data_IF_292226838549
#
_entry.id   IF_292226838549
#
_cell.length_a   1.000
_cell.length_b   1.000
_cell.length_c   1.000
_cell.angle_alpha   90.00
_cell.angle_beta   90.00
_cell.angle_gamma   90.00
#
_symmetry.space_group_name_H-M   'P 1'
#
loop_
_entity.id
_entity.type
_entity.pdbx_description
1 polymer ?
#
# COMPACT_ATOMS: atom_id res chain seq x y z
N UNK A 1 31.77 22.47 -63.80
CA UNK A 1 31.65 22.71 -62.85
C UNK A 1 33.02 23.65 -62.20
N UNK A 2 34.22 23.97 -62.83
CA UNK A 2 34.78 24.44 -61.66
C UNK A 2 34.65 26.14 -62.27
N UNK A 3 33.82 26.44 -62.70
CA UNK A 3 33.96 28.28 -63.35
C UNK A 3 32.79 28.72 -62.02
N UNK A 4 31.99 27.94 -61.85
CA UNK A 4 30.82 28.36 -60.18
C UNK A 4 31.56 28.53 -58.88
N UNK A 5 32.98 27.46 -58.83
CA UNK A 5 33.72 27.81 -57.55
C UNK A 5 34.92 28.98 -57.60
N UNK A 6 35.12 29.16 -58.39
CA UNK A 6 36.28 30.27 -58.61
C UNK A 6 35.66 31.60 -58.87
N UNK A 7 34.27 31.83 -58.97
CA UNK A 7 33.63 33.12 -59.06
C UNK A 7 33.19 33.21 -57.26
N UNK A 8 32.72 31.89 -56.94
CA UNK A 8 32.25 32.41 -55.23
C UNK A 8 33.72 32.56 -54.37
N UNK A 9 34.90 32.19 -54.33
CA UNK A 9 35.92 33.11 -53.49
C UNK A 9 36.45 34.35 -53.98
N UNK A 10 36.15 35.27 -54.53
CA UNK A 10 36.20 36.16 -54.82
C UNK A 10 35.32 37.35 -54.45
N UNK A 11 34.37 36.36 -53.32
CA UNK A 11 33.02 37.11 -52.91
C UNK A 11 33.35 37.81 -51.11
N UNK A 12 34.63 37.41 -50.94
CA UNK A 12 34.90 37.87 -49.42
C UNK A 12 33.48 37.49 -48.53
N UNK A 13 33.30 37.92 -47.59
CA UNK A 13 32.41 37.78 -46.22
C UNK A 13 30.79 37.16 -47.11
N UNK A 14 30.64 37.59 -48.12
CA UNK A 14 29.40 37.16 -48.96
C UNK A 14 29.48 35.92 -49.11
N UNK A 15 30.61 35.07 -49.53
CA UNK A 15 31.17 33.78 -49.97
C UNK A 15 31.11 33.21 -48.50
N UNK A 16 31.55 33.55 -47.77
CA UNK A 16 31.52 33.19 -46.30
C UNK A 16 29.88 32.80 -45.94
N UNK A 17 29.21 33.76 -46.08
CA UNK A 17 27.42 33.48 -45.50
C UNK A 17 26.91 32.64 -46.32
N UNK A 18 27.32 32.50 -47.91
CA UNK A 18 26.20 31.53 -49.12
C UNK A 18 27.10 30.15 -48.99
N UNK A 19 27.91 29.80 -48.21
CA UNK A 19 28.24 28.83 -48.03
C UNK A 19 28.01 28.07 -46.68
N UNK A 20 27.53 28.92 -45.97
CA UNK A 20 27.34 28.49 -44.27
C UNK A 20 25.89 28.55 -44.85
N UNK A 21 25.12 28.61 -45.78
CA UNK A 21 23.23 28.81 -46.16
C UNK A 21 23.68 27.31 -46.52
N UNK A 22 24.31 26.92 -47.77
CA UNK A 22 24.25 25.60 -48.37
C UNK A 22 24.68 24.63 -47.49
N UNK A 23 25.80 24.56 -46.49
CA UNK A 23 26.05 23.45 -45.17
C UNK A 23 24.51 23.56 -44.55
N UNK A 24 24.02 24.53 -44.22
CA UNK A 24 22.67 24.36 -43.53
C UNK A 24 21.63 23.84 -43.80
N UNK A 25 21.48 24.24 -45.83
CA UNK A 25 20.56 23.34 -46.46
C UNK A 25 21.03 22.05 -46.13
N UNK A 26 22.34 21.51 -46.64
CA UNK A 26 22.40 20.06 -46.86
C UNK A 26 22.69 19.74 -45.46
N UNK A 27 23.23 20.17 -44.14
CA UNK A 27 22.26 19.78 -43.22
C UNK A 27 21.26 19.26 -42.51
N UNK A 28 20.23 20.10 -42.99
CA UNK A 28 18.79 20.01 -42.67
C UNK A 28 18.27 18.75 -43.76
N UNK A 29 18.77 18.64 -45.17
CA UNK A 29 18.66 17.96 -45.56
C UNK A 29 18.60 16.37 -45.43
N UNK A 30 20.09 16.40 -44.74
CA UNK A 30 20.48 14.82 -43.90
C UNK A 30 19.72 14.46 -43.04
N UNK A 31 19.28 15.63 -42.40
CA UNK A 31 18.46 15.28 -40.73
C UNK A 31 17.22 15.03 -41.33
N UNK A 32 16.13 15.48 -42.12
CA UNK A 32 14.96 15.07 -42.86
C UNK A 32 15.24 13.36 -43.60
N UNK A 33 16.38 13.17 -44.10
CA UNK A 33 16.48 11.96 -44.57
C UNK A 33 16.61 10.98 -43.13
N UNK A 34 17.89 11.35 -42.72
CA UNK A 34 17.51 10.45 -41.14
C UNK A 34 16.33 10.44 -40.33
N UNK A 35 15.25 11.26 -39.96
CA UNK A 35 14.33 11.19 -39.44
C UNK A 35 13.33 9.96 -40.36
N UNK A 36 13.49 10.46 -41.78
CA UNK A 36 12.69 9.43 -42.60
C UNK A 36 13.34 8.33 -42.92
N UNK A 37 14.27 7.56 -42.73
CA UNK A 37 14.81 6.30 -42.67
C UNK A 37 14.49 5.66 -41.28
N UNK A 38 14.78 6.75 -40.24
CA UNK A 38 14.28 5.81 -39.00
C UNK A 38 12.87 5.59 -39.15
N UNK A 39 11.87 6.17 -39.24
CA UNK A 39 10.84 6.32 -39.05
C UNK A 39 10.19 5.01 -40.18
N UNK A 40 10.64 4.73 -41.28
CA UNK A 40 10.13 4.06 -42.26
C UNK A 40 11.00 2.64 -41.87
N UNK A 41 12.09 2.87 -41.10
CA UNK A 41 12.54 1.42 -40.07
C UNK A 41 11.80 0.73 -38.93
N UNK A 42 11.35 2.23 -38.24
CA UNK A 42 10.63 1.34 -37.12
C UNK A 42 9.44 1.37 -37.53
N UNK A 43 8.37 1.64 -38.51
CA UNK A 43 7.46 1.31 -39.16
C UNK A 43 7.00 -0.06 -39.37
N UNK A 44 8.35 -0.51 -40.23
CA UNK A 44 8.63 -1.55 -40.71
C UNK A 44 8.97 -3.06 -39.78
N UNK A 45 9.78 -2.34 -38.69
CA UNK A 45 10.10 -3.04 -37.60
C UNK A 45 8.81 -3.53 -36.53
N UNK A 46 8.05 -2.49 -36.17
CA UNK A 46 6.64 -2.52 -35.43
C UNK A 46 5.97 -3.32 -35.91
N UNK A 47 5.68 -3.06 -37.19
CA UNK A 47 4.60 -4.25 -38.43
C UNK A 47 4.78 -5.50 -38.59
N UNK A 48 6.20 -5.64 -38.45
CA UNK A 48 7.43 -7.08 -38.29
C UNK A 48 6.83 -7.84 -37.12
N UNK A 49 7.10 -7.23 -35.85
CA UNK A 49 7.09 -7.35 -34.95
C UNK A 49 5.17 -7.92 -33.87
N UNK A 50 4.47 -7.06 -34.33
CA UNK A 50 3.14 -7.19 -34.47
C UNK A 50 2.70 -8.17 -35.45
N UNK A 51 3.13 -8.86 -36.03
CA UNK A 51 2.56 -10.29 -37.38
C UNK A 51 2.72 -10.73 -36.34
N UNK A 52 4.04 -11.15 -35.85
CA UNK A 52 5.01 -12.22 -35.08
C UNK A 52 4.16 -12.07 -33.81
N UNK A 53 4.01 -11.04 -32.61
CA UNK A 53 3.40 -11.43 -31.99
C UNK A 53 1.94 -11.98 -31.91
N UNK A 54 1.11 -11.67 -33.23
CA UNK A 54 -0.07 -12.50 -33.42
C UNK A 54 0.10 -14.17 -34.09
N UNK A 55 0.85 -14.23 -34.64
CA UNK A 55 1.17 -15.42 -34.76
C UNK A 55 1.43 -16.17 -33.74
N UNK A 56 2.52 -15.74 -32.46
CA UNK A 56 2.76 -16.53 -31.20
C UNK A 56 1.62 -16.53 -30.47
N UNK A 57 0.85 -15.61 -30.71
CA UNK A 57 -0.44 -15.45 -29.75
C UNK A 57 -1.17 -16.72 -29.51
N UNK A 58 -1.63 -16.85 -31.35
CA UNK A 58 -2.61 -17.95 -31.52
C UNK A 58 -1.85 -19.27 -31.38
N UNK A 59 -0.45 -19.60 -30.71
CA UNK A 59 0.25 -20.59 -30.49
C UNK A 59 0.51 -20.51 -28.74
N UNK A 60 -0.02 -19.48 -28.21
CA UNK A 60 0.23 -19.18 -26.88
C UNK A 60 0.27 -20.52 -25.55
N UNK A 61 -0.89 -21.32 -25.84
CA UNK A 61 -1.53 -22.78 -24.82
C UNK A 61 -0.58 -23.68 -24.85
N UNK A 62 -0.05 -23.90 -26.56
CA UNK A 62 1.01 -24.72 -27.28
C UNK A 62 2.46 -24.28 -26.59
N UNK A 63 2.74 -23.58 -26.36
CA UNK A 63 4.04 -22.91 -26.46
C UNK A 63 4.57 -23.02 -25.03
N UNK A 64 3.14 -22.95 -24.06
CA UNK A 64 2.97 -22.54 -22.48
C UNK A 64 3.32 -24.56 -21.78
N UNK A 65 2.31 -24.70 -22.58
CA UNK A 65 2.23 -26.31 -22.37
C UNK A 65 3.41 -27.51 -22.86
N UNK A 66 4.53 -26.67 -23.26
CA UNK A 66 5.64 -27.55 -24.19
C UNK A 66 5.23 -28.31 -25.06
N UNK A 67 4.01 -28.53 -25.53
CA UNK A 67 3.49 -29.20 -26.72
C UNK A 67 4.46 -28.87 -28.54
N UNK A 68 4.72 -27.43 -28.17
CA UNK A 68 5.26 -26.21 -29.46
C UNK A 68 7.03 -26.50 -28.91
N UNK A 69 7.80 -27.40 -29.87
CA UNK A 69 9.56 -27.23 -29.61
C UNK A 69 9.84 -25.87 -29.40
N UNK A 70 10.81 -25.47 -28.49
CA UNK A 70 11.51 -24.65 -27.85
C UNK A 70 12.48 -24.14 -29.04
N UNK A 71 12.93 -24.95 -29.83
CA UNK A 71 14.58 -24.92 -31.12
C UNK A 71 14.26 -24.03 -31.75
N UNK A 72 12.66 -23.50 -32.51
CA UNK A 72 12.38 -22.72 -33.39
C UNK A 72 12.55 -21.25 -32.83
N UNK A 73 11.60 -20.67 -31.92
CA UNK A 73 11.51 -19.63 -31.29
C UNK A 73 12.90 -19.00 -30.72
N UNK A 74 13.35 -20.18 -29.93
CA UNK A 74 14.74 -19.88 -28.63
C UNK A 74 16.01 -19.42 -29.45
N UNK A 75 16.21 -19.86 -30.62
CA UNK A 75 17.60 -19.99 -31.52
C UNK A 75 17.76 -18.53 -31.82
N UNK A 76 16.26 -17.83 -32.36
CA UNK A 76 16.23 -16.43 -32.91
C UNK A 76 16.09 -15.51 -32.01
N UNK A 77 16.79 -14.70 -31.56
CA UNK A 77 16.87 -13.50 -30.30
C UNK A 77 16.02 -12.60 -30.66
N UNK A 78 15.00 -12.37 -31.95
CA UNK A 78 13.95 -11.72 -31.88
C UNK A 78 12.66 -12.05 -31.78
N UNK A 79 12.49 -13.77 -31.66
CA UNK A 79 11.12 -14.38 -31.37
C UNK A 79 11.22 -14.88 -29.88
N UNK A 80 12.84 -15.04 -29.20
CA UNK A 80 12.92 -15.15 -27.63
C UNK A 80 12.42 -13.83 -27.04
N UNK A 81 12.87 -12.53 -27.74
CA UNK A 81 12.26 -11.18 -27.15
C UNK A 81 10.82 -10.92 -26.71
N UNK A 82 10.37 -11.65 -27.88
CA UNK A 82 8.49 -11.48 -28.34
C UNK A 82 8.10 -12.90 -27.12
N UNK A 83 8.75 -13.39 -27.23
CA UNK A 83 7.93 -14.47 -26.26
C UNK A 83 8.42 -13.94 -24.56
N UNK A 84 9.24 -14.12 -24.54
CA UNK A 84 9.65 -12.90 -22.81
C UNK A 84 8.86 -12.34 -22.48
N UNK A 85 8.83 -11.35 -23.81
CA UNK A 85 7.82 -10.35 -23.43
C UNK A 85 6.63 -10.97 -23.09
N UNK A 86 6.37 -11.05 -24.20
CA UNK A 86 4.42 -12.15 -23.94
C UNK A 86 4.56 -12.91 -22.57
N UNK A 87 5.19 -13.17 -21.99
CA UNK A 87 5.39 -13.95 -21.23
C UNK A 87 5.17 -13.21 -19.76
N UNK A 88 6.44 -12.21 -19.76
CA UNK A 88 6.03 -11.27 -18.50
C UNK A 88 4.92 -10.20 -18.51
N UNK A 89 4.19 -9.95 -19.47
CA UNK A 89 3.11 -9.22 -19.74
C UNK A 89 2.04 -9.84 -19.21
N UNK A 90 1.78 -11.40 -19.09
CA UNK A 90 1.17 -12.75 -19.08
C UNK A 90 0.98 -12.57 -17.32
N UNK A 91 2.16 -12.71 -16.99
CA UNK A 91 2.26 -12.69 -15.23
C UNK A 91 1.66 -11.44 -14.30
N UNK A 92 1.59 -10.07 -15.00
CA UNK A 92 0.81 -9.29 -14.58
C UNK A 92 -0.83 -9.45 -14.27
N UNK A 93 -1.61 -10.47 -15.30
CA UNK A 93 -2.75 -10.67 -15.32
C UNK A 93 -2.81 -12.19 -14.99
N UNK A 94 -2.15 -12.82 -14.50
CA UNK A 94 -2.31 -14.05 -14.07
C UNK A 94 -2.60 -14.53 -12.80
N UNK A 95 -3.36 -15.56 -12.49
CA UNK A 95 -4.29 -15.83 -11.39
C UNK A 95 -2.62 -16.65 -10.77
N UNK A 96 -3.21 -17.72 -9.63
CA UNK A 96 -2.10 -18.46 -8.96
C UNK A 96 -1.67 -19.68 -10.02
N UNK A 97 -2.24 -20.46 -10.73
CA UNK A 97 -2.64 -21.57 -10.93
C UNK A 97 -1.90 -21.14 -12.60
N UNK A 98 -2.06 -19.91 -13.34
CA UNK A 98 -1.62 -19.75 -14.11
C UNK A 98 0.03 -19.17 -14.11
N UNK A 99 0.15 -18.42 -13.09
CA UNK A 99 1.88 -18.10 -12.50
C UNK A 99 2.39 -19.03 -12.56
N UNK A 100 1.98 -20.36 -11.91
CA UNK A 100 2.66 -21.53 -12.17
C UNK A 100 3.44 -22.38 -13.22
N UNK A 101 2.05 -22.26 -13.83
CA UNK A 101 2.45 -22.84 -15.49
C UNK A 101 3.45 -21.86 -16.50
N UNK A 102 3.34 -20.65 -16.08
CA UNK A 102 4.50 -19.40 -16.87
C UNK A 102 5.80 -19.59 -16.30
N UNK A 103 5.77 -19.78 -15.15
CA UNK A 103 7.07 -19.70 -14.03
C UNK A 103 7.60 -21.34 -14.74
N UNK A 104 7.20 -22.49 -14.60
CA UNK A 104 7.39 -23.77 -15.78
C UNK A 104 8.32 -23.24 -16.53
N UNK A 105 6.95 -22.46 -17.72
CA UNK A 105 7.39 -22.51 -18.81
C UNK A 105 9.09 -21.77 -18.74
N UNK A 106 9.15 -20.55 -18.33
CA UNK A 106 9.87 -19.90 -18.11
C UNK A 106 11.16 -20.30 -17.79
N UNK A 107 11.23 -21.39 -16.52
CA UNK A 107 12.40 -22.38 -16.07
C UNK A 107 13.04 -23.20 -17.09
N UNK A 108 11.98 -24.43 -17.97
CA UNK A 108 12.04 -25.05 -19.05
C UNK A 108 12.51 -24.38 -20.23
N UNK A 109 12.33 -22.96 -20.83
CA UNK A 109 13.04 -21.99 -21.32
C UNK A 109 14.22 -21.85 -21.52
N UNK A 110 14.94 -21.79 -20.21
CA UNK A 110 16.19 -21.28 -19.87
C UNK A 110 16.00 -19.74 -19.98
N UNK A 111 15.23 -19.16 -19.26
CA UNK A 111 14.68 -17.80 -19.66
C UNK A 111 15.45 -16.95 -18.50
N UNK A 112 14.73 -17.20 -17.42
CA UNK A 112 15.43 -17.04 -16.27
C UNK A 112 16.37 -17.71 -15.82
N UNK A 113 17.04 -18.36 -15.65
CA UNK A 113 18.32 -18.72 -15.88
C UNK A 113 19.06 -17.75 -16.71
N UNK A 114 18.83 -17.42 -18.05
CA UNK A 114 19.44 -16.26 -18.66
C UNK A 114 19.47 -15.26 -18.26
N UNK A 115 18.29 -14.63 -17.24
CA UNK A 115 18.44 -13.00 -17.05
C UNK A 115 19.28 -13.45 -15.76
N UNK A 116 19.33 -14.23 -15.06
CA UNK A 116 20.12 -14.45 -13.96
C UNK A 116 21.68 -13.95 -14.18
N UNK A 117 21.82 -14.60 -15.47
CA UNK A 117 23.49 -14.69 -15.70
C UNK A 117 23.56 -12.81 -16.35
N UNK A 118 22.55 -12.54 -16.93
CA UNK A 118 22.70 -11.25 -17.24
C UNK A 118 22.80 -10.01 -15.76
N UNK A 119 21.97 -10.63 -15.20
CA UNK A 119 21.95 -9.28 -13.91
C UNK A 119 23.31 -9.94 -13.54
N UNK A 120 24.34 -10.98 -13.35
CA UNK A 120 25.15 -10.81 -12.82
C UNK A 120 26.49 -10.47 -13.21
N UNK A 121 26.47 -10.69 -14.63
CA UNK A 121 27.77 -10.29 -15.51
C UNK A 121 27.77 -8.95 -16.38
N UNK A 122 26.29 -8.33 -16.31
CA UNK A 122 26.15 -7.28 -17.18
C UNK A 122 26.05 -6.07 -16.68
N UNK A 123 26.65 -4.97 -17.21
CA UNK A 123 26.24 -3.45 -16.74
C UNK A 123 25.10 -2.56 -17.32
N UNK A 124 24.95 -1.38 -16.54
CA UNK A 124 24.25 -0.92 -17.06
C UNK A 124 22.93 -0.85 -17.43
N UNK A 125 22.33 -0.46 -18.22
CA UNK A 125 20.98 -0.62 -18.92
C UNK A 125 20.31 -2.11 -18.75
N UNK A 126 21.39 -2.83 -19.61
CA UNK A 126 21.58 -4.46 -19.77
C UNK A 126 21.04 -4.82 -18.14
N UNK A 127 21.93 -4.69 -17.29
CA UNK A 127 21.73 -5.42 -16.41
C UNK A 127 20.47 -4.94 -15.32
N UNK A 128 20.43 -3.16 -15.34
CA UNK A 128 18.65 -2.93 -15.46
C UNK A 128 17.71 -3.48 -15.83
N UNK A 129 17.60 -3.83 -16.96
CA UNK A 129 16.26 -4.75 -17.46
C UNK A 129 16.48 -6.13 -17.37
N UNK A 130 17.42 -6.73 -16.86
CA UNK A 130 17.19 -8.13 -16.42
C UNK A 130 17.08 -8.39 -15.19
N UNK A 131 17.73 -7.45 -14.16
CA UNK A 131 16.74 -7.18 -12.63
C UNK A 131 14.94 -6.87 -12.79
N UNK A 132 14.59 -6.21 -13.94
CA UNK A 132 13.58 -5.69 -13.67
C UNK A 132 12.54 -6.74 -14.41
N UNK A 133 13.08 -7.72 -15.43
CA UNK A 133 12.55 -8.94 -15.70
C UNK A 133 12.77 -10.27 -15.02
N UNK A 134 13.52 -10.38 -13.94
CA UNK A 134 13.31 -11.48 -13.14
C UNK A 134 12.35 -10.65 -11.82
N UNK A 135 12.56 -9.34 -11.45
CA UNK A 135 11.11 -8.82 -10.47
C UNK A 135 9.68 -9.47 -10.93
N UNK A 136 9.98 -9.68 -12.33
CA UNK A 136 8.42 -9.50 -13.05
C UNK A 136 7.89 -11.05 -13.02
N UNK A 137 9.19 -12.04 -13.18
CA UNK A 137 8.71 -13.36 -13.15
C UNK A 137 8.34 -14.16 -11.82
N UNK A 138 8.77 -13.30 -10.82
CA UNK A 138 8.35 -13.88 -9.61
C UNK A 138 8.98 -14.89 -8.98
N UNK A 139 10.26 -14.95 -9.77
CA UNK A 139 10.96 -16.55 -9.66
C UNK A 139 12.18 -16.56 -8.19
N UNK A 140 11.72 -17.20 -7.51
CA UNK A 140 12.42 -17.46 -6.04
C UNK A 140 13.81 -17.53 -6.90
N UNK A 141 14.54 -18.17 -7.58
CA UNK A 141 15.51 -18.44 -8.11
C UNK A 141 16.73 -17.18 -8.29
N UNK A 142 15.72 -15.97 -8.63
CA UNK A 142 16.24 -14.80 -9.05
C UNK A 142 16.63 -13.68 -7.50
N UNK A 143 16.41 -14.81 -6.77
CA UNK A 143 16.24 -13.77 -5.57
C UNK A 143 17.53 -13.23 -4.89
N UNK A 144 18.63 -14.27 -5.15
CA UNK A 144 20.04 -13.99 -4.71
C UNK A 144 20.76 -13.12 -5.57
N UNK A 145 20.91 -13.09 -7.57
CA UNK A 145 20.59 -12.19 -7.97
C UNK A 145 20.51 -10.67 -7.92
N UNK A 146 19.44 -10.47 -6.99
CA UNK A 146 18.28 -9.19 -6.72
C UNK A 146 19.05 -8.98 -5.78
N UNK A 147 19.50 -9.96 -4.81
CA UNK A 147 19.73 -9.75 -3.51
C UNK A 147 21.11 -8.86 -3.62
N UNK A 148 22.05 -9.49 -4.24
CA UNK A 148 23.40 -8.83 -4.81
C UNK A 148 23.52 -7.29 -5.55
N UNK A 149 22.45 -7.25 -6.23
CA UNK A 149 22.47 -6.09 -6.87
C UNK A 149 21.78 -4.92 -5.67
N UNK A 150 21.26 -4.97 -4.44
CA UNK A 150 21.22 -4.10 -4.03
C UNK A 150 22.62 -3.37 -3.35
N UNK A 151 23.55 -3.71 -3.13
CA UNK A 151 24.31 -3.49 -3.21
C UNK A 151 25.39 -2.65 -4.35
N UNK A 152 24.70 -2.35 -5.42
CA UNK A 152 25.37 -1.61 -6.44
C UNK A 152 25.12 0.19 -5.50
N UNK A 153 26.73 0.16 -6.58
CA UNK A 153 26.37 1.91 -5.95
C UNK A 153 25.64 3.01 -6.88
N UNK A 154 24.67 2.21 -7.81
CA UNK A 154 23.89 3.01 -8.32
C UNK A 154 22.18 3.18 -7.62
N UNK A 155 21.92 4.50 -7.41
CA UNK A 155 20.68 4.12 -7.04
C UNK A 155 19.59 3.37 -7.95
N UNK A 156 19.60 3.44 -8.95
CA UNK A 156 18.73 2.76 -9.82
C UNK A 156 18.46 1.75 -10.04
N UNK A 157 19.52 0.79 -9.88
CA UNK A 157 20.09 -0.62 -9.72
C UNK A 157 19.74 -0.79 -8.28
N UNK A 158 19.82 -0.06 -7.32
CA UNK A 158 18.73 -0.64 -5.93
C UNK A 158 17.67 -0.87 -5.93
N UNK A 159 16.49 0.73 -6.14
CA UNK A 159 15.54 0.49 -6.25
C UNK A 159 15.25 -0.39 -7.52
N UNK A 160 15.46 -1.00 -8.62
CA UNK A 160 15.30 -2.05 -9.05
C UNK A 160 15.30 -3.30 -8.99
N UNK A 161 16.14 -3.76 -8.14
CA UNK A 161 16.86 -4.55 -7.40
C UNK A 161 15.50 -4.93 -6.58
N UNK A 162 15.39 -3.57 -4.91
CA UNK A 162 14.35 -3.81 -4.50
C UNK A 162 12.71 -3.81 -5.13
N UNK A 163 12.32 -2.99 -6.28
CA UNK A 163 11.16 -3.91 -6.43
C UNK A 163 11.13 -4.98 -6.82
N UNK A 164 12.20 -5.86 -7.25
CA UNK A 164 12.37 -7.21 -8.09
C UNK A 164 12.09 -7.80 -7.12
N UNK A 165 12.97 -7.39 -5.71
CA UNK A 165 12.31 -8.60 -4.17
C UNK A 165 11.45 -8.62 -4.30
N UNK A 166 10.77 -7.28 -3.78
CA UNK A 166 9.16 -6.79 -3.49
C UNK A 166 7.96 -7.55 -3.92
N UNK A 167 8.47 -8.26 -5.45
CA UNK A 167 7.71 -8.47 -6.21
C UNK A 167 7.56 -10.08 -6.36
N UNK A 168 8.45 -10.83 -5.54
CA UNK A 168 8.61 -12.28 -5.62
C UNK A 168 7.67 -12.22 -4.05
N UNK A 169 7.34 -11.40 -3.15
CA UNK A 169 6.66 -12.15 -2.11
C UNK A 169 7.13 -12.79 -1.35
N UNK A 170 8.55 -13.29 -1.45
CA UNK A 170 8.66 -14.46 -0.51
C UNK A 170 9.55 -14.17 0.82
N UNK A 171 9.51 -15.02 1.90
CA UNK A 171 10.49 -14.77 3.00
C UNK A 171 12.01 -14.74 2.86
N UNK A 172 12.65 -15.34 2.00
CA UNK A 172 13.64 -15.26 1.74
C UNK A 172 14.20 -14.08 0.80
N UNK A 173 13.13 -13.31 0.36
CA UNK A 173 13.58 -11.80 -0.13
C UNK A 173 13.38 -10.71 0.93
N UNK A 174 12.52 -11.18 2.07
CA UNK A 174 12.41 -10.12 3.10
C UNK A 174 13.30 -10.08 4.06
N UNK A 175 14.80 -11.48 4.53
CA UNK A 175 15.39 -11.84 4.83
C UNK A 175 16.44 -11.13 3.79
N UNK A 176 16.91 -10.93 2.51
CA UNK A 176 17.83 -10.55 2.07
C UNK A 176 17.43 -8.93 2.08
N UNK A 177 16.42 -8.22 1.94
CA UNK A 177 16.14 -7.07 2.12
C UNK A 177 16.47 -6.35 3.74
N UNK A 178 16.13 -7.27 4.84
CA UNK A 178 16.54 -7.00 5.78
C UNK A 178 17.93 -6.70 6.31
N UNK A 179 18.50 -7.97 6.51
CA UNK A 179 20.09 -8.26 6.45
C UNK A 179 20.82 -7.11 5.62
N UNK A 180 20.24 -6.52 4.62
CA UNK A 180 20.69 -5.67 3.36
C UNK A 180 21.23 -4.23 3.92
N UNK A 181 19.11 -3.72 5.11
CA UNK A 181 19.24 -2.24 5.41
C UNK A 181 19.67 -2.22 7.07
N UNK A 182 19.96 -3.80 7.87
CA UNK A 182 20.56 -3.61 8.69
C UNK A 182 22.45 -3.65 8.60
N UNK A 183 22.70 -4.16 7.48
CA UNK A 183 24.50 -3.29 7.30
C UNK A 183 24.54 -2.39 6.79
N UNK A 184 23.62 -1.66 5.90
CA UNK A 184 23.95 -0.59 5.20
C UNK A 184 23.17 0.78 5.38
N UNK A 185 22.36 0.43 6.35
CA UNK A 185 21.18 1.70 6.71
C UNK A 185 20.75 2.21 5.76
N UNK A 186 20.06 3.21 5.92
CA UNK A 186 18.37 3.37 5.07
C UNK A 186 19.20 4.72 3.65
N UNK A 187 19.57 3.25 2.75
CA UNK A 187 20.40 4.08 1.87
C UNK A 187 19.87 4.27 0.15
N UNK A 188 18.42 3.95 0.31
CA UNK A 188 17.36 4.30 -0.54
C UNK A 188 15.64 5.00 -0.22
N UNK A 189 15.20 5.52 -0.63
CA UNK A 189 13.78 6.27 -0.24
C UNK A 189 13.29 5.27 0.42
N UNK A 190 12.30 5.59 1.72
CA UNK A 190 11.50 5.03 2.67
C UNK A 190 10.44 4.12 2.21
N UNK A 191 9.73 4.83 1.35
CA UNK A 191 8.77 4.27 0.07
C UNK A 191 8.65 3.20 -0.44
N UNK A 192 9.72 3.14 -1.38
CA UNK A 192 10.04 1.98 -2.14
C UNK A 192 10.50 0.63 -1.13
N UNK A 193 11.48 0.51 0.23
CA UNK A 193 11.93 -0.02 1.11
C UNK A 193 10.59 -0.50 1.74
N UNK A 194 9.35 0.49 1.97
CA UNK A 194 7.96 -0.05 2.67
C UNK A 194 7.31 -1.04 1.92
N UNK A 195 7.16 -0.36 0.64
CA UNK A 195 6.90 -1.64 0.12
C UNK A 195 7.11 -2.70 -0.65
N UNK A 196 8.02 -3.22 -0.43
CA UNK A 196 8.62 -4.09 -0.89
C UNK A 196 8.72 -4.85 0.54
N UNK A 197 8.98 -4.73 1.73
CA UNK A 197 8.66 -5.27 2.65
C UNK A 197 7.67 -5.65 3.88
N UNK A 198 6.46 -4.73 2.80
CA UNK A 198 5.21 -4.91 3.24
C UNK A 198 4.79 -6.49 2.30
N UNK A 199 5.10 -6.44 0.95
CA UNK A 199 4.85 -7.75 0.23
C UNK A 199 5.34 -8.70 0.38
N UNK A 200 6.94 -8.60 0.88
CA UNK A 200 8.00 -9.90 1.15
C UNK A 200 7.53 -10.90 2.87
N UNK A 201 7.11 -9.45 3.73
CA UNK A 201 6.69 -9.92 4.85
C UNK A 201 5.06 -10.37 5.51
N UNK A 202 4.44 -10.04 4.58
CA UNK A 202 2.93 -10.33 4.63
C UNK A 202 2.35 -11.70 5.07
N UNK A 203 3.28 -12.87 4.83
CA UNK A 203 3.26 -14.17 5.47
C UNK A 203 3.84 -14.80 6.84
N UNK A 204 5.07 -14.07 6.40
CA UNK A 204 6.04 -13.89 7.88
C UNK A 204 6.33 -12.79 8.14
N UNK A 205 5.52 -11.89 9.18
CA UNK A 205 5.75 -10.85 9.73
C UNK A 205 6.58 -10.91 10.93
N UNK A 206 6.77 -11.88 11.45
CA UNK A 206 7.83 -12.12 12.51
C UNK A 206 8.97 -12.15 12.08
N UNK A 207 9.26 -11.80 11.00
CA UNK A 207 10.90 -11.73 10.42
C UNK A 207 11.16 -10.52 10.34
N UNK A 208 9.97 -9.25 10.81
CA UNK A 208 10.48 -7.85 11.15
C UNK A 208 11.18 -7.70 12.46
N UNK A 209 10.70 -8.40 13.40
CA UNK A 209 10.70 -8.37 15.01
C UNK A 209 12.46 -7.85 15.26
N UNK A 210 13.08 -8.93 15.11
CA UNK A 210 14.67 -8.69 15.62
C UNK A 210 15.47 -7.59 14.79
N UNK A 211 14.69 -7.03 13.54
CA UNK A 211 15.33 -5.64 13.64
C UNK A 211 14.31 -4.45 13.30
N UNK A 212 13.56 -4.55 14.04
CA UNK A 212 12.70 -3.51 14.89
C UNK A 212 13.10 -3.26 16.09
N UNK A 213 13.76 -4.25 16.91
CA UNK A 213 14.47 -4.02 18.21
C UNK A 213 15.50 -3.76 18.03
N UNK A 214 16.30 -3.61 17.03
CA UNK A 214 17.62 -3.02 17.01
C UNK A 214 17.86 -1.77 16.29
N UNK A 215 17.28 -1.40 15.50
CA UNK A 215 17.00 -0.62 14.37
C UNK A 215 16.83 0.57 15.32
N UNK A 216 17.22 1.84 14.82
CA UNK A 216 17.47 3.10 15.09
C UNK A 216 16.47 4.35 14.25
N UNK A 217 16.82 4.85 14.71
CA UNK A 217 16.04 6.81 14.13
C UNK A 217 14.96 6.31 12.75
N UNK A 218 15.75 6.96 11.88
CA UNK A 218 13.97 6.45 10.59
C UNK A 218 13.91 5.24 9.82
N UNK A 219 15.09 4.26 10.65
CA UNK A 219 14.65 2.94 10.25
C UNK A 219 13.83 2.45 11.06
N UNK A 220 13.82 2.24 12.25
CA UNK A 220 12.87 1.68 13.08
C UNK A 220 11.18 1.93 12.67
N UNK A 221 11.05 3.58 12.57
CA UNK A 221 10.04 4.22 12.27
C UNK A 221 9.28 3.17 10.54
N UNK A 222 10.87 3.15 10.06
CA UNK A 222 9.86 2.21 8.56
C UNK A 222 9.18 1.10 9.05
N UNK A 223 10.49 0.77 9.40
CA UNK A 223 10.11 -1.12 10.08
C UNK A 223 9.22 -1.25 10.88
N UNK A 224 8.69 -0.40 11.56
CA UNK A 224 7.25 0.24 12.47
C UNK A 224 6.05 -0.26 11.66
N UNK A 225 5.96 0.98 10.93
CA UNK A 225 5.11 1.08 9.79
C UNK A 225 4.60 0.04 8.98
N UNK A 226 5.68 -0.82 8.36
CA UNK A 226 5.57 -2.24 8.05
C UNK A 226 5.41 -2.73 8.68
N UNK A 227 5.27 -2.95 9.79
CA UNK A 227 5.26 -4.12 10.92
C UNK A 227 3.85 -3.94 11.10
N UNK A 228 3.26 -1.96 11.40
CA UNK A 228 1.55 -2.35 11.80
C UNK A 228 1.01 -2.59 10.47
N UNK A 229 1.63 -2.77 8.97
CA UNK A 229 0.43 -3.22 7.93
C UNK A 229 0.63 -4.57 7.82
N UNK A 230 1.84 -5.31 8.25
CA UNK A 230 1.42 -6.88 8.03
C UNK A 230 1.47 -7.59 8.98
N UNK A 231 1.09 -6.73 10.74
CA UNK A 231 1.06 -7.69 11.88
C UNK A 231 -0.68 -8.50 11.36
N UNK A 232 0.00 -9.50 12.40
CA UNK A 232 -1.08 -10.84 12.17
C UNK A 232 -1.42 -11.09 13.75
N UNK A 233 -3.21 -11.76 14.02
CA UNK A 233 -3.41 -12.14 15.29
C UNK A 233 -2.54 -13.18 15.98
N UNK A 234 -1.66 -13.93 15.49
CA UNK A 234 -0.44 -14.54 15.72
C UNK A 234 1.08 -13.71 16.01
N UNK A 235 0.90 -12.67 16.24
CA UNK A 235 1.96 -11.61 16.71
C UNK A 235 1.45 -11.41 17.90
N UNK A 236 0.01 -11.05 18.16
CA UNK A 236 -0.51 -10.56 19.28
C UNK A 236 0.48 -9.96 20.57
N UNK A 237 1.11 -11.62 21.27
CA UNK A 237 1.81 -11.36 22.52
C UNK A 237 3.03 -10.88 22.15
N UNK A 238 3.41 -11.00 21.30
CA UNK A 238 4.93 -11.09 21.05
C UNK A 238 4.66 -9.40 21.12
N UNK A 239 4.00 -8.75 20.32
CA UNK A 239 3.47 -7.23 20.25
C UNK A 239 3.29 -6.70 21.44
N UNK A 240 2.83 -7.35 22.56
CA UNK A 240 2.53 -6.79 23.72
C UNK A 240 3.51 -5.72 24.16
N UNK A 241 5.27 -6.23 24.44
CA UNK A 241 5.88 -5.53 24.70
C UNK A 241 6.13 -3.73 24.02
N UNK A 242 5.64 -3.79 22.93
CA UNK A 242 5.34 -2.49 21.90
C UNK A 242 4.20 -1.97 22.67
N UNK A 243 3.23 -1.83 23.40
CA UNK A 243 2.21 -1.08 23.74
C UNK A 243 2.64 0.26 24.17
N UNK A 244 3.24 0.59 25.07
CA UNK A 244 4.25 1.16 25.50
C UNK A 244 6.04 1.71 24.89
N UNK A 245 5.86 1.64 23.95
CA UNK A 245 7.01 2.16 23.21
C UNK A 245 6.93 3.22 22.54
N UNK A 246 8.15 3.55 22.42
CA UNK A 246 8.01 5.42 22.43
C UNK A 246 7.80 5.79 21.22
N UNK A 247 7.82 5.29 19.95
CA UNK A 247 7.45 4.82 18.44
C UNK A 247 5.58 4.74 18.16
N UNK A 248 5.23 5.53 17.83
CA UNK A 248 3.99 5.67 17.53
C UNK A 248 3.53 4.26 16.73
N UNK A 249 4.26 4.06 15.62
CA UNK A 249 3.83 3.69 14.29
C UNK A 249 4.05 1.23 15.10
N UNK A 250 5.28 1.53 15.94
CA UNK A 250 5.06 0.01 17.48
C UNK A 250 3.88 -0.01 17.77
N UNK A 251 3.63 0.96 18.60
CA UNK A 251 1.82 1.10 19.14
C UNK A 251 1.11 0.83 18.30
N UNK A 252 0.75 1.48 17.25
CA UNK A 252 -0.37 1.15 16.42
C UNK A 252 -0.21 -0.12 15.47
N UNK A 253 0.80 -0.81 15.36
CA UNK A 253 1.32 -2.38 15.25
C UNK A 253 0.69 -3.30 15.88
N UNK A 254 1.10 -3.08 17.11
CA UNK A 254 0.69 -3.36 18.45
C UNK A 254 -0.97 -3.81 18.48
N UNK A 255 -1.50 -2.48 18.26
CA UNK A 255 -3.16 -2.39 18.46
C UNK A 255 -3.66 -2.58 17.27
N UNK A 256 -2.99 -2.96 16.17
CA UNK A 256 -3.45 -3.91 14.84
C UNK A 256 -3.30 -5.17 15.17
N UNK A 257 -2.66 -5.86 15.53
CA UNK A 257 -2.17 -7.45 16.06
C UNK A 257 -3.21 -8.28 17.47
N UNK A 258 -3.24 -7.04 18.04
CA UNK A 258 -4.20 -7.78 18.98
C UNK A 258 -5.84 -7.67 19.06
N UNK A 259 -5.96 -6.59 18.03
CA UNK A 259 -7.30 -6.58 17.20
C UNK A 259 -8.23 -8.27 17.06
N UNK A 260 -7.53 -9.08 16.70
CA UNK A 260 -7.68 -10.60 16.53
C UNK A 260 -7.26 -11.34 17.80
N UNK A 261 -6.51 -10.97 18.80
CA UNK A 261 -6.01 -12.08 19.59
C UNK A 261 -7.11 -12.12 20.59
N UNK A 262 -6.36 -13.71 21.67
CA UNK A 262 -7.39 -13.88 22.61
C UNK A 262 -7.67 -12.42 23.95
N UNK A 263 -9.21 -12.75 23.90
CA UNK A 263 -9.75 -11.36 24.79
C UNK A 263 -9.36 -10.90 25.68
N UNK A 264 -8.85 -11.47 26.90
CA UNK A 264 -8.38 -10.71 28.20
C UNK A 264 -7.41 -10.19 27.98
N UNK A 265 -5.89 -10.57 27.84
CA UNK A 265 -4.76 -9.59 27.63
C UNK A 265 -4.75 -8.47 26.22
N UNK A 266 -5.46 -8.61 25.21
CA UNK A 266 -6.04 -7.58 24.48
C UNK A 266 -6.52 -7.02 24.76
N UNK A 267 -7.76 -7.06 24.89
CA UNK A 267 -8.65 -5.99 25.70
C UNK A 267 -8.01 -4.80 26.55
N UNK A 268 -7.59 -5.47 27.75
CA UNK A 268 -6.66 -4.63 28.25
C UNK A 268 -5.25 -3.62 27.86
N UNK A 269 -4.96 -4.06 26.99
CA UNK A 269 -3.51 -3.50 26.01
C UNK A 269 -4.61 -2.61 24.98
N UNK A 270 -5.47 -2.99 24.45
CA UNK A 270 -6.55 -1.99 23.68
C UNK A 270 -6.85 -0.99 24.19
N UNK A 271 -7.46 -1.15 25.49
CA UNK A 271 -8.09 -0.03 26.38
C UNK A 271 -7.10 1.34 26.53
N UNK A 272 -5.51 0.64 26.99
CA UNK A 272 -4.45 1.51 27.01
C UNK A 272 -4.33 2.42 25.86
N UNK A 273 -4.30 1.63 25.08
CA UNK A 273 -4.13 2.40 23.21
C UNK A 273 -5.19 3.21 22.93
N UNK A 274 -6.38 2.91 23.77
CA UNK A 274 -7.49 3.70 23.10
C UNK A 274 -7.22 5.01 23.84
N UNK A 275 -6.35 5.61 24.52
CA UNK A 275 -6.34 6.64 25.03
C UNK A 275 -4.56 7.17 24.89
N UNK A 276 -3.99 6.52 23.58
CA UNK A 276 -2.88 7.08 23.20
C UNK A 276 -2.95 8.68 22.73
N UNK A 277 -1.90 9.12 22.99
CA UNK A 277 -1.60 10.61 22.50
C UNK A 277 -1.67 10.63 21.10
N UNK A 278 -1.20 9.62 20.27
CA UNK A 278 -1.47 9.79 18.85
C UNK A 278 -2.62 9.25 18.10
N UNK A 279 -3.64 10.18 17.63
CA UNK A 279 -4.71 10.14 16.85
C UNK A 279 -4.67 8.49 16.18
N UNK A 280 -3.91 8.07 15.35
CA UNK A 280 -4.11 7.11 14.45
C UNK A 280 -3.72 5.56 15.50
N UNK A 281 -3.12 5.53 16.37
CA UNK A 281 -2.93 4.92 17.54
C UNK A 281 -4.08 4.46 18.25
N UNK A 282 -4.77 5.38 18.58
CA UNK A 282 -6.30 5.28 19.40
C UNK A 282 -7.34 4.69 18.16
N UNK A 283 -7.63 5.32 16.64
CA UNK A 283 -7.71 5.08 15.97
C UNK A 283 -8.03 2.98 15.38
N UNK A 284 -6.37 3.07 15.23
CA UNK A 284 -6.47 1.60 15.34
C UNK A 284 -6.47 0.67 16.85
N UNK A 285 -6.87 0.79 17.99
CA UNK A 285 -7.69 0.67 19.05
C UNK A 285 -8.62 0.96 19.40
N UNK A 286 -9.26 1.35 18.73
CA UNK A 286 -11.03 1.47 18.77
C UNK A 286 -11.84 0.56 17.70
N UNK A 287 -11.02 0.57 16.87
CA UNK A 287 -11.48 -0.60 15.65
C UNK A 287 -10.80 -1.73 16.53
N UNK A 288 -9.69 -2.43 17.18
CA UNK A 288 -9.25 -3.35 17.73
C UNK A 288 -10.91 -3.84 18.46
N UNK A 289 -11.19 -2.84 20.02
CA UNK A 289 -12.19 -3.05 20.52
C UNK A 289 -12.96 -3.45 20.13
N UNK A 290 -13.73 -2.46 18.95
CA UNK A 290 -15.20 -3.08 18.52
C UNK A 290 -14.87 -4.65 17.69
N UNK A 291 -13.85 -4.82 17.21
CA UNK A 291 -13.76 -6.09 16.93
C UNK A 291 -14.16 -7.18 17.48
N UNK A 292 -13.50 -7.01 18.91
CA UNK A 292 -13.68 -8.17 19.93
C UNK A 292 -14.34 -7.88 20.29
N UNK A 293 -15.87 -7.29 20.26
CA UNK A 293 -17.30 -7.57 20.61
C UNK A 293 -17.34 -7.09 21.90
N UNK A 294 -16.77 -7.28 22.68
CA UNK A 294 -17.04 -7.10 24.45
C UNK A 294 -17.62 -6.13 25.12
N UNK A 295 -18.91 -6.83 25.52
CA UNK A 295 -19.63 -5.57 26.48
C UNK A 295 -18.98 -4.94 27.27
N UNK A 296 -17.71 -4.79 28.15
CA UNK A 296 -16.71 -4.40 28.69
C UNK A 296 -16.30 -2.95 28.30
N UNK A 297 -15.99 -3.00 26.49
CA UNK A 297 -15.60 -1.87 25.84
C UNK A 297 -16.26 -0.61 25.84
N UNK A 298 -17.78 -0.50 26.13
CA UNK A 298 -18.91 0.15 25.94
C UNK A 298 -18.30 1.45 26.55
N UNK A 299 -17.80 1.67 27.43
CA UNK A 299 -17.49 2.77 28.32
C UNK A 299 -15.76 3.32 27.56
N UNK A 300 -15.15 2.79 27.01
CA UNK A 300 -13.68 3.37 26.29
C UNK A 300 -14.35 3.56 24.92
N UNK A 301 -15.42 3.18 24.14
CA UNK A 301 -16.05 3.68 22.83
C UNK A 301 -16.70 4.45 23.03
N UNK A 302 -17.66 4.71 24.18
CA UNK A 302 -18.01 6.01 24.61
C UNK A 302 -17.21 7.33 24.66
N UNK A 303 -16.48 6.94 25.22
CA UNK A 303 -14.79 7.78 25.32
C UNK A 303 -14.42 8.53 23.68
N UNK A 304 -14.60 7.60 23.20
CA UNK A 304 -14.06 7.70 21.56
C UNK A 304 -15.10 8.59 21.13
N UNK A 305 -16.16 8.33 21.41
CA UNK A 305 -17.05 9.44 20.40
C UNK A 305 -16.47 11.02 20.69
N UNK A 306 -16.04 11.22 22.32
CA UNK A 306 -15.43 12.55 22.26
C UNK A 306 -14.15 12.66 21.60
N UNK A 307 -13.38 12.24 21.04
CA UNK A 307 -12.14 12.53 20.04
C UNK A 307 -12.27 13.45 19.82
N UNK A 308 -11.15 14.04 19.68
CA UNK A 308 -10.56 15.19 18.97
C UNK A 308 -10.72 14.99 17.61
N UNK A 309 -10.24 13.47 17.06
CA UNK A 309 -10.31 13.40 15.57
C UNK A 309 -11.68 12.48 15.16
N UNK A 310 -12.07 13.47 14.26
CA UNK A 310 -13.16 12.38 13.39
C UNK A 310 -13.62 11.19 13.34
N UNK A 311 -12.20 10.71 13.00
CA UNK A 311 -11.76 9.40 12.50
C UNK A 311 -12.16 8.67 13.31
N UNK A 312 -11.56 8.93 14.77
CA UNK A 312 -12.28 7.76 15.77
C UNK A 312 -13.21 7.97 16.29
N UNK A 313 -13.98 9.09 16.09
CA UNK A 313 -15.38 9.25 16.70
C UNK A 313 -16.14 8.16 15.90
N UNK A 314 -16.13 8.26 14.69
CA UNK A 314 -16.60 7.13 14.06
C UNK A 314 -16.64 5.80 13.55
N UNK A 315 -15.09 5.63 13.83
CA UNK A 315 -15.00 3.91 14.71
C UNK A 315 -15.62 3.52 15.74
N UNK A 316 -15.83 4.40 16.89
CA UNK A 316 -16.07 3.89 17.99
C UNK A 316 -17.48 4.03 17.55
N UNK A 317 -18.43 5.30 16.94
CA UNK A 317 -19.63 5.27 17.05
C UNK A 317 -20.07 3.74 16.06
N UNK A 318 -19.20 3.05 14.88
CA UNK A 318 -19.54 2.17 14.11
C UNK A 318 -19.35 0.85 14.98
N UNK A 319 -18.69 0.91 16.07
CA UNK A 319 -18.51 -0.27 16.87
C UNK A 319 -19.54 -0.67 18.10
N UNK A 320 -19.84 0.67 18.64
CA UNK A 320 -20.83 0.71 19.78
C UNK A 320 -22.41 0.69 19.28
N UNK A 321 -22.93 0.49 17.99
CA UNK A 321 -24.07 -0.11 17.12
C UNK A 321 -23.79 -1.18 16.95
N UNK A 322 -22.82 -1.70 17.12
CA UNK A 322 -22.88 -3.43 16.99
C UNK A 322 -23.52 -4.35 18.18
N UNK A 323 -23.74 -3.61 19.39
CA UNK A 323 -23.88 -3.65 20.83
C UNK A 323 -25.64 -3.58 20.67
N UNK A 324 -26.23 -4.17 20.08
CA UNK A 324 -28.19 -4.20 19.55
C UNK A 324 -29.09 -4.29 20.45
N UNK A 325 -28.36 -5.02 21.76
CA UNK A 325 -29.33 -4.77 22.87
C UNK A 325 -29.38 -4.73 24.05
N UNK A 326 -28.43 -2.88 23.62
CA UNK A 326 -28.49 -2.37 24.70
C UNK A 326 -28.10 -0.90 23.86
N UNK A 327 -28.60 -0.56 22.72
CA UNK A 327 -28.86 0.55 22.12
C UNK A 327 -29.40 1.37 22.82
N UNK A 328 -30.35 1.52 23.42
CA UNK A 328 -31.58 2.50 23.70
C UNK A 328 -30.50 2.70 24.89
N UNK A 329 -29.89 2.00 25.99
CA UNK A 329 -28.82 2.58 26.87
C UNK A 329 -27.86 3.40 26.55
N UNK A 330 -27.15 3.26 25.72
CA UNK A 330 -25.68 3.60 24.68
C UNK A 330 -26.16 5.13 24.09
N UNK A 331 -27.70 5.14 23.66
CA UNK A 331 -28.29 6.49 22.68
C UNK A 331 -28.34 7.50 24.25
N UNK A 332 -28.81 6.64 25.33
CA UNK A 332 -28.82 7.66 26.69
C UNK A 332 -27.88 8.45 27.29
N UNK A 333 -27.06 7.21 26.96
CA UNK A 333 -25.47 8.19 27.86
C UNK A 333 -24.83 8.89 26.78
N UNK A 334 -24.72 8.78 25.20
CA UNK A 334 -24.33 9.84 24.43
C UNK A 334 -25.06 11.27 24.19
N UNK A 335 -26.74 10.77 24.76
CA UNK A 335 -27.04 12.45 24.79
C UNK A 335 -26.58 12.97 26.06
N UNK A 336 -26.16 12.58 27.34
CA UNK A 336 -26.10 12.38 28.87
C UNK A 336 -24.55 13.54 28.69
N UNK A 337 -23.47 12.74 27.17
CA UNK A 337 -21.87 13.39 27.62
C UNK A 337 -22.18 14.67 26.87
N UNK A 338 -23.27 15.14 25.85
CA UNK A 338 -23.43 16.45 25.45
C UNK A 338 -22.55 17.07 24.73
N UNK A 339 -21.83 15.79 24.11
CA UNK A 339 -21.21 16.45 22.41
C UNK A 339 -21.68 15.81 21.34
N UNK A 340 -22.09 17.35 20.89
CA UNK A 340 -22.82 17.64 19.86
C UNK A 340 -22.22 16.56 18.37
N UNK A 341 -20.69 16.32 18.08
CA UNK A 341 -20.09 15.32 17.41
C UNK A 341 -20.10 14.26 17.82
N UNK A 342 -20.19 13.77 18.66
CA UNK A 342 -20.25 12.29 19.21
C UNK A 342 -21.91 11.81 19.03
N UNK A 343 -22.72 12.64 19.31
CA UNK A 343 -24.03 12.26 18.88
C UNK A 343 -24.05 12.34 17.27
N UNK A 344 -23.57 13.28 16.63
CA UNK A 344 -23.69 12.79 15.00
C UNK A 344 -23.14 11.51 14.72
N UNK A 345 -21.79 11.74 15.01
CA UNK A 345 -21.37 10.40 14.77
C UNK A 345 -21.80 9.02 14.85
N UNK A 346 -22.61 9.06 16.48
CA UNK A 346 -23.87 7.82 16.53
C UNK A 346 -24.80 7.66 15.99
N UNK A 347 -25.60 9.17 15.25
CA UNK A 347 -26.80 8.55 14.29
C UNK A 347 -26.10 8.61 13.17
N UNK A 348 -25.21 8.85 12.70
CA UNK A 348 -24.77 8.07 11.10
C UNK A 348 -24.29 7.09 11.14
N UNK A 349 -23.66 6.22 12.53
CA UNK A 349 -23.15 4.97 12.02
C UNK A 349 -24.71 3.89 12.44
N UNK A 350 -25.97 4.73 13.10
CA UNK A 350 -27.56 3.62 12.90
C UNK A 350 -27.62 3.55 11.85
N UNK A 351 -27.98 4.92 10.84
CA UNK A 351 -27.95 5.27 9.37
C UNK A 351 -27.29 4.62 8.32
N UNK A 352 -26.04 4.30 8.80
CA UNK A 352 -25.34 3.27 7.71
C UNK A 352 -25.36 2.15 7.78
N UNK A 353 -25.71 1.49 9.11
CA UNK A 353 -25.74 -0.05 9.84
C UNK A 353 -27.70 -0.34 9.21
N UNK A 354 -28.29 0.39 8.42
CA UNK A 354 -29.42 0.54 8.44
C UNK A 354 -30.31 -0.08 9.78
N UNK A 355 -30.09 0.37 10.33
CA UNK A 355 -30.81 0.01 11.98
C UNK A 355 -32.10 0.96 12.69
N UNK A 356 -32.09 2.20 11.64
CA UNK A 356 -32.91 3.31 12.35
C UNK A 356 -34.13 2.82 12.76
N UNK A 357 -35.11 1.81 11.94
CA UNK A 357 -36.32 1.51 12.23
C UNK A 357 -36.24 0.73 13.26
N UNK A 358 -35.10 -0.41 13.45
CA UNK A 358 -34.91 -1.34 14.77
C UNK A 358 -35.08 -0.36 16.10
N UNK A 359 -34.39 0.40 16.19
CA UNK A 359 -33.93 1.49 16.57
C UNK A 359 -35.25 2.00 17.26
N UNK A 360 -35.98 2.80 16.56
CA UNK A 360 -36.99 3.30 16.68
C UNK A 360 -37.86 2.61 17.48
N UNK A 361 -38.23 0.99 17.03
CA UNK A 361 -39.16 0.15 17.72
C UNK A 361 -38.63 -0.53 19.03
N UNK A 362 -37.43 -0.20 19.00
CA UNK A 362 -36.59 -0.68 20.42
C UNK A 362 -37.17 0.49 21.46
N UNK A 363 -36.99 1.79 20.98
CA UNK A 363 -37.18 3.07 21.82
C UNK A 363 -38.82 2.80 22.50
N UNK A 364 -39.60 2.48 21.91
CA UNK A 364 -41.10 2.57 21.75
C UNK A 364 -41.48 1.38 22.74
N UNK A 365 -41.02 0.31 22.62
CA UNK A 365 -41.03 -0.96 23.49
C UNK A 365 -40.15 -1.06 24.58
N UNK A 366 -39.37 -0.05 25.51
CA UNK A 366 -39.07 0.30 26.12
C UNK A 366 -39.70 0.82 27.35
N UNK A 367 -39.23 0.47 28.92
CA UNK A 367 -40.18 0.52 29.59
C UNK A 367 -39.52 2.18 30.82
N UNK A 368 -39.72 2.91 29.48
CA UNK A 368 -39.14 4.56 29.70
C UNK A 368 -39.90 5.73 30.78
N UNK A 369 -40.12 5.99 31.30
CA UNK A 369 -41.16 7.35 31.67
C UNK A 369 -41.39 8.05 30.56
N UNK A 370 -42.61 8.31 29.87
CA UNK A 370 -42.75 8.96 28.82
C UNK A 370 -42.47 10.36 28.00
N UNK A 371 -42.03 11.22 28.70
CA UNK A 371 -41.08 12.23 28.90
C UNK A 371 -40.12 11.79 28.38
N UNK A 372 -39.20 11.17 29.22
CA UNK A 372 -37.75 10.24 28.52
C UNK A 372 -37.61 10.12 27.12
N UNK A 373 -38.84 9.46 27.08
CA UNK A 373 -39.02 8.72 25.80
C UNK A 373 -39.00 9.95 24.31
N UNK A 374 -40.20 10.70 24.59
CA UNK A 374 -40.73 11.52 23.73
C UNK A 374 -39.13 12.73 24.32
N UNK A 375 -38.05 12.76 24.49
CA UNK A 375 -37.10 13.32 24.89
C UNK A 375 -35.89 12.51 23.46
N UNK A 376 -36.06 11.34 23.88
CA UNK A 376 -34.80 10.41 23.14
C UNK A 376 -35.44 10.62 21.65
N UNK A 377 -36.95 10.56 21.53
CA UNK A 377 -37.25 10.67 19.79
C UNK A 377 -37.28 12.12 19.12
N UNK A 378 -36.91 13.00 20.40
CA UNK A 378 -37.54 14.29 19.39
C UNK A 378 -35.59 14.65 18.70
N UNK A 379 -34.44 13.68 19.72
CA UNK A 379 -33.44 14.10 19.56
C UNK A 379 -33.05 13.01 18.73
N UNK A 380 -33.49 11.78 18.16
CA UNK A 380 -33.37 10.91 16.87
C UNK A 380 -33.73 11.53 15.40
N UNK A 381 -34.78 12.02 15.87
CA UNK A 381 -35.90 13.07 14.64
C UNK A 381 -34.82 14.26 14.14
N UNK A 382 -34.64 15.62 15.30
CA UNK A 382 -33.42 16.53 14.85
C UNK A 382 -32.12 16.01 14.43
N UNK A 383 -31.23 14.90 14.95
CA UNK A 383 -30.49 15.01 15.35
C UNK A 383 -29.27 16.08 16.34
N UNK A 384 -30.36 16.97 17.19
CA UNK A 384 -29.62 17.93 17.99
C UNK A 384 -30.14 18.08 19.32
N UNK A 385 -28.94 18.19 20.53
CA UNK A 385 -28.99 18.04 21.73
C UNK A 385 -30.55 18.63 22.02
N UNK A 386 -30.76 18.17 23.33
CA UNK A 386 -31.92 19.12 24.05
C UNK A 386 -30.98 20.39 24.65
N UNK A 387 -32.12 21.12 24.73
CA UNK A 387 -31.93 22.45 25.76
C UNK A 387 -31.57 21.95 26.83
N UNK A 388 -30.22 22.80 27.79
CA UNK A 388 -29.93 22.62 29.01
C UNK A 388 -31.50 22.51 29.56
N UNK A 389 -31.80 22.14 30.83
CA UNK A 389 -32.83 22.11 31.89
C UNK A 389 -32.21 23.11 33.11
N UNK A 390 -32.65 24.01 33.08
CA UNK A 390 -32.06 25.01 34.62
C UNK A 390 -32.33 24.28 35.28
N UNK A 391 -30.67 23.76 36.32
CA UNK A 391 -30.82 23.31 37.12
C UNK A 391 -32.01 23.57 38.20
N UNK A 392 -32.40 22.90 38.54
CA UNK A 392 -34.04 22.68 39.78
C UNK A 392 -33.37 23.96 40.80
N UNK A 393 -33.84 24.84 40.78
CA UNK A 393 -33.64 26.08 41.96
C UNK A 393 -33.82 25.23 43.14
N UNK A 394 -34.34 24.40 43.85
CA UNK A 394 -34.32 23.64 44.77
C UNK A 394 -32.66 23.09 44.95
N UNK A 395 -31.89 22.88 44.61
CA UNK A 395 -30.37 21.84 44.89
C UNK A 395 -29.53 23.76 45.15
N UNK A 396 -29.66 24.98 44.98
CA UNK A 396 -29.33 26.10 45.43
C UNK A 396 -29.72 26.76 46.68
N UNK A 397 -31.28 26.16 47.04
CA UNK A 397 -31.72 26.80 47.96
C UNK A 397 -31.64 25.33 49.13
N UNK A 398 -31.15 24.44 49.16
CA UNK A 398 -30.55 23.70 50.57
C UNK A 398 -29.01 24.14 50.46
N UNK A 399 -28.62 24.62 49.62
CA UNK A 399 -27.16 24.90 50.35
C UNK A 399 -26.75 26.27 50.78
N UNK A 400 -27.88 27.16 50.85
CA UNK A 400 -27.47 28.36 51.53
C UNK A 400 -28.75 28.81 52.79
N UNK A 401 -29.54 27.37 53.27
CA UNK A 401 -30.00 27.04 54.10
C UNK A 401 -28.45 26.25 55.18
N UNK A 402 -27.58 25.78 55.05
CA UNK A 402 -26.80 25.47 56.01
C UNK A 402 -25.65 25.86 56.07
N UNK A 403 -25.28 27.42 56.15
CA UNK A 403 -24.40 27.99 56.80
C UNK A 403 -24.42 28.59 58.04
N UNK A 404 -24.05 28.51 59.37
CA UNK A 404 -24.44 29.09 60.13
C UNK A 404 -23.80 30.26 60.30
#
# INVERSE_FOLDING_TARGET
MGSIFEKLWRLGPAAFVFKAIIAAIVADGLLLAFIFIRRTYRKRFFARRDKRVFELRQQWDALISGRMSYDGWRKKAFDRRIVEAMALDAFEAAGPAESARLLKFMRTSGLIEKRIFEAQHLTGWRRMRALVALGRTRAPEGVPALAEALRDRRLEIRLAALRGLGRTACPQAAQEILAWVGESGLTVPALPLQSALIQCCAERPQLLLPYVKQAEGPLREILGRVLGEVATPALGLELLQFVGDEREELRAAAARAMSHADTGVAFDALSELAEDRTWFVRLRAIIGIGTLADPRAIPTLLKGLTDSNRLVRLRAAEALVQFRAVMVSIFQQVIHMRDRYGLHAYLTAIENAALREKFELQLQNSNMVEDELQRLQAVLQTGSLPPEEPESAEAVATQQESRP
#
